data_IF_250806706402
#
_entry.id   IF_250806706402
#
_cell.length_a   1.000
_cell.length_b   1.000
_cell.length_c   1.000
_cell.angle_alpha   90.00
_cell.angle_beta   90.00
_cell.angle_gamma   90.00
#
_symmetry.space_group_name_H-M   'P 1'
#
loop_
_entity.id
_entity.type
_entity.pdbx_description
1 polymer ?
#
# COMPACT_ATOMS: atom_id res chain seq x y z
N UNK A 1 24.11 -6.38 12.48
CA UNK A 1 23.32 -5.94 11.05
C UNK A 1 24.29 -5.13 10.44
N UNK A 2 24.73 -4.85 9.09
CA UNK A 2 24.47 -4.06 8.09
C UNK A 2 23.71 -2.78 7.73
N UNK A 3 23.64 -1.70 7.47
CA UNK A 3 22.50 -0.68 7.41
C UNK A 3 22.54 -1.46 5.36
N UNK A 4 21.83 -1.83 5.03
CA UNK A 4 21.09 -2.14 3.65
C UNK A 4 21.22 -0.42 2.84
N UNK A 5 22.03 -0.51 1.44
CA UNK A 5 21.78 0.86 0.82
C UNK A 5 19.94 0.46 0.10
N UNK A 6 19.58 2.10 0.07
CA UNK A 6 18.46 1.74 -0.10
C UNK A 6 18.29 2.44 -1.44
N UNK A 7 17.76 0.93 -2.45
CA UNK A 7 17.24 0.91 -3.29
C UNK A 7 15.83 1.31 -4.01
N UNK A 8 15.96 1.86 -4.97
CA UNK A 8 14.20 2.32 -5.33
C UNK A 8 13.14 1.18 -4.55
N UNK A 9 13.70 0.18 -5.25
CA UNK A 9 12.61 -1.48 -4.99
C UNK A 9 12.33 -1.19 -3.32
N UNK A 10 13.33 -1.45 -2.55
CA UNK A 10 13.54 -1.33 -1.26
C UNK A 10 12.77 -0.18 -0.47
N UNK A 11 13.06 1.00 -1.77
CA UNK A 11 12.23 1.83 -0.51
C UNK A 11 10.70 2.18 -0.85
N UNK A 12 10.03 1.37 -1.97
CA UNK A 12 8.86 1.01 -2.11
C UNK A 12 8.21 0.10 -1.45
N UNK A 13 9.20 -1.22 -1.45
CA UNK A 13 8.22 -2.47 -0.14
C UNK A 13 8.50 -1.81 0.61
N UNK A 14 9.37 -0.88 1.64
CA UNK A 14 9.13 -0.30 2.60
C UNK A 14 8.24 0.48 2.90
N UNK A 15 7.69 1.49 2.28
CA UNK A 15 6.53 2.44 1.74
C UNK A 15 5.12 1.46 1.64
N UNK A 16 5.28 0.30 0.66
CA UNK A 16 4.06 -0.51 0.89
C UNK A 16 3.98 -0.87 2.93
N UNK A 17 4.95 -1.05 2.76
CA UNK A 17 4.78 -1.82 4.51
C UNK A 17 4.14 -0.96 5.56
N UNK A 18 4.63 0.30 5.23
CA UNK A 18 4.18 1.79 5.67
C UNK A 18 2.64 1.95 5.46
N UNK A 19 1.98 1.34 4.42
CA UNK A 19 0.83 2.06 4.00
C UNK A 19 -0.37 0.60 4.46
N UNK A 20 0.41 -0.51 5.20
CA UNK A 20 -0.27 -1.60 4.88
C UNK A 20 -1.61 -1.46 5.58
N UNK A 21 -1.93 -0.75 6.17
CA UNK A 21 -3.31 0.15 6.87
C UNK A 21 -4.38 0.31 5.91
N UNK A 22 -3.91 0.88 4.47
CA UNK A 22 -4.90 1.24 3.94
C UNK A 22 -5.12 0.20 2.43
N UNK A 23 -4.20 -0.65 2.53
CA UNK A 23 -4.01 -1.75 1.90
C UNK A 23 -5.52 -2.68 1.56
N UNK A 24 -6.15 -3.24 2.82
CA UNK A 24 -7.72 -4.22 2.47
C UNK A 24 -8.09 -3.51 3.55
N UNK A 25 -9.64 -3.41 3.25
CA UNK A 25 -10.47 -2.78 4.31
C UNK A 25 -10.75 -3.21 5.59
N UNK A 26 -10.48 -4.88 5.27
CA UNK A 26 -10.71 -5.35 6.13
C UNK A 26 -9.47 -6.00 7.59
N UNK A 27 -8.17 -5.86 6.98
CA UNK A 27 -7.08 -5.70 8.34
C UNK A 27 -6.98 -4.47 8.51
N UNK A 28 -7.00 -4.49 10.08
CA UNK A 28 -6.76 -3.45 10.74
C UNK A 28 -5.84 -3.26 11.34
N UNK A 29 -4.55 -3.08 11.10
CA UNK A 29 -3.21 -3.23 11.97
C UNK A 29 -3.23 -2.12 13.31
N UNK A 30 -2.09 -2.42 13.72
CA UNK A 30 -1.80 -1.07 14.94
C UNK A 30 -0.99 -0.38 14.25
N UNK A 31 -1.24 1.34 14.68
CA UNK A 31 -0.86 2.27 14.24
C UNK A 31 1.03 2.04 14.31
N UNK A 32 1.42 3.02 12.80
CA UNK A 32 3.15 3.12 13.17
C UNK A 32 3.90 4.01 13.94
N UNK A 33 4.12 3.29 15.18
CA UNK A 33 4.44 4.55 16.19
C UNK A 33 5.69 5.55 15.49
N UNK A 34 6.44 4.96 14.46
CA UNK A 34 7.80 5.63 13.89
C UNK A 34 7.46 6.50 12.67
N UNK A 35 8.04 7.67 12.54
CA UNK A 35 8.19 7.99 11.37
C UNK A 35 9.34 8.53 10.88
N UNK A 36 9.57 7.52 9.34
CA UNK A 36 10.98 7.12 9.19
C UNK A 36 10.97 5.82 8.42
N UNK A 37 11.81 5.51 7.97
CA UNK A 37 12.27 3.92 7.32
C UNK A 37 13.10 3.71 8.82
N UNK A 38 13.60 1.98 8.86
CA UNK A 38 14.54 1.65 10.36
C UNK A 38 15.37 1.77 9.28
N UNK A 39 16.68 1.94 10.75
CA UNK A 39 18.32 1.90 9.75
C UNK A 39 18.82 0.67 9.51
N UNK A 40 18.41 -0.21 10.20
CA UNK A 40 19.26 -1.84 10.00
C UNK A 40 17.68 -2.34 9.47
N UNK A 41 17.75 -3.60 8.41
CA UNK A 41 16.39 -4.22 8.32
C UNK A 41 17.10 -5.31 7.26
N UNK A 42 16.32 -6.09 6.89
CA UNK A 42 17.05 -7.60 6.61
C UNK A 42 15.30 -8.10 5.68
N UNK A 43 16.08 -8.49 4.32
CA UNK A 43 14.72 -8.87 3.44
C UNK A 43 15.28 -10.51 3.68
N UNK A 44 13.79 -11.65 4.16
CA UNK A 44 13.94 -12.62 3.90
C UNK A 44 12.73 -13.22 2.95
N UNK A 45 12.72 -14.39 2.45
CA UNK A 45 11.76 -15.03 1.82
C UNK A 45 11.01 -16.52 2.95
N UNK A 46 9.98 -16.32 3.30
CA UNK A 46 9.47 -17.39 3.96
C UNK A 46 9.20 -18.83 3.44
N UNK A 47 10.26 -20.08 3.58
CA UNK A 47 9.96 -21.16 3.18
C UNK A 47 8.78 -21.75 3.77
N UNK A 48 7.96 -22.90 2.90
CA UNK A 48 6.97 -23.91 3.24
C UNK A 48 7.41 -24.65 4.45
N UNK A 49 6.50 -24.98 4.99
CA UNK A 49 6.65 -26.30 6.24
C UNK A 49 6.26 -27.13 5.26
N UNK A 50 6.93 -28.49 5.00
CA UNK A 50 6.24 -29.66 4.62
C UNK A 50 5.03 -30.22 5.37
N UNK A 51 4.87 -29.74 6.36
CA UNK A 51 3.21 -30.27 7.13
C UNK A 51 2.16 -30.07 6.45
N UNK A 52 2.32 -28.43 5.60
CA UNK A 52 1.07 -28.06 5.50
C UNK A 52 1.04 -27.50 3.76
N UNK A 53 0.83 -28.49 3.26
CA UNK A 53 1.01 -28.78 1.87
C UNK A 53 0.02 -27.93 0.73
N UNK A 54 -1.24 -28.15 1.59
CA UNK A 54 -2.22 -27.42 0.63
C UNK A 54 -3.00 -26.08 0.82
N UNK A 55 -2.78 -25.06 2.18
CA UNK A 55 -2.94 -24.17 2.28
C UNK A 55 -2.03 -22.80 2.66
N UNK A 56 -1.05 -22.72 3.37
CA UNK A 56 -0.18 -21.77 3.41
C UNK A 56 1.16 -22.26 2.49
N UNK A 57 1.26 -23.13 1.15
CA UNK A 57 2.31 -22.88 0.26
C UNK A 57 1.97 -22.00 -0.79
N UNK A 58 2.69 -21.42 -1.49
CA UNK A 58 2.63 -20.32 -2.16
C UNK A 58 3.08 -21.04 -3.95
N UNK A 59 2.68 -21.44 -4.68
CA UNK A 59 3.27 -22.36 -6.26
C UNK A 59 3.99 -21.26 -6.82
N UNK A 60 4.79 -22.09 -7.36
CA UNK A 60 6.29 -21.72 -8.12
C UNK A 60 6.06 -20.18 -8.85
N UNK A 61 4.80 -20.32 -9.64
CA UNK A 61 4.66 -19.46 -10.33
C UNK A 61 3.51 -18.18 -9.96
N UNK A 62 3.63 -18.26 -8.90
CA UNK A 62 2.74 -16.59 -8.27
C UNK A 62 3.60 -16.13 -7.52
N UNK A 63 5.48 -17.04 -6.94
CA UNK A 63 6.02 -16.10 -6.27
C UNK A 63 7.20 -15.10 -6.87
N UNK A 64 7.04 -13.87 -6.37
CA UNK A 64 7.62 -13.17 -7.08
C UNK A 64 8.79 -12.52 -5.80
N UNK A 65 9.51 -11.39 -6.20
CA UNK A 65 11.02 -11.13 -5.92
C UNK A 65 10.52 -9.92 -4.35
N UNK A 66 9.73 -9.17 -5.00
CA UNK A 66 9.09 -8.08 -4.19
C UNK A 66 7.85 -8.06 -3.74
N UNK A 67 7.59 -7.39 -2.66
CA UNK A 67 6.24 -7.39 -1.88
C UNK A 67 5.30 -6.85 -3.13
N UNK A 68 5.81 -5.60 -3.57
CA UNK A 68 5.26 -4.68 -4.51
C UNK A 68 4.87 -5.57 -6.06
N UNK A 69 5.88 -6.28 -6.63
CA UNK A 69 4.91 -7.48 -7.55
C UNK A 69 4.17 -8.53 -7.34
N UNK A 70 4.28 -8.51 -5.55
CA UNK A 70 3.28 -9.98 -5.72
C UNK A 70 1.83 -8.72 -5.28
N UNK A 71 1.75 -7.88 -4.57
CA UNK A 71 0.16 -7.02 -4.93
C UNK A 71 -0.20 -6.61 -5.78
N UNK A 72 0.84 -6.57 -7.10
CA UNK A 72 0.35 -5.82 -8.22
C UNK A 72 -0.39 -7.20 -8.89
N UNK A 73 0.17 -8.77 -8.25
CA UNK A 73 -0.17 -10.06 -9.01
C UNK A 73 -1.69 -10.34 -8.55
N UNK A 74 -2.48 -9.37 -7.56
CA UNK A 74 -3.40 -10.12 -7.21
C UNK A 74 -4.30 -8.97 -7.48
N UNK A 75 -5.72 -9.60 -8.19
CA UNK A 75 -6.26 -8.92 -9.08
C UNK A 75 -7.59 -8.03 -8.12
N UNK A 76 -7.76 -8.59 -7.09
CA UNK A 76 -8.88 -7.84 -6.25
C UNK A 76 -8.31 -6.99 -5.64
N UNK A 77 -6.74 -6.89 -5.50
CA UNK A 77 -6.28 -5.53 -4.76
C UNK A 77 -5.88 -4.18 -5.45
N UNK A 78 -6.16 -4.89 -6.85
CA UNK A 78 -6.07 -3.81 -8.42
C UNK A 78 -7.73 -3.06 -8.31
N UNK A 79 -8.43 -4.34 -8.56
CA UNK A 79 -9.56 -3.74 -8.71
C UNK A 79 -9.96 -2.55 -7.26
N UNK A 80 -10.50 -3.07 -5.99
CA UNK A 80 -10.27 -2.19 -4.95
C UNK A 80 -9.55 -0.97 -5.39
N UNK A 81 -8.04 -0.69 -5.78
CA UNK A 81 -7.52 0.21 -5.68
C UNK A 81 -8.14 1.49 -6.15
N UNK A 82 -8.52 0.74 -7.78
CA UNK A 82 -8.76 1.53 -9.03
C UNK A 82 -10.31 2.21 -8.70
N UNK A 83 -10.62 1.29 -7.88
CA UNK A 83 -12.49 1.59 -7.59
C UNK A 83 -11.94 3.32 -6.51
N UNK A 84 -11.57 2.85 -5.57
CA UNK A 84 -10.94 3.83 -4.60
C UNK A 84 -10.26 4.87 -5.31
N UNK A 85 -9.56 5.02 -5.70
CA UNK A 85 -8.77 5.77 -6.19
C UNK A 85 -10.08 6.69 -7.01
N UNK A 86 -10.62 6.35 -8.03
CA UNK A 86 -11.71 7.03 -8.50
C UNK A 86 -12.63 7.87 -7.63
N UNK A 87 -13.23 7.18 -6.41
CA UNK A 87 -14.41 7.67 -5.42
C UNK A 87 -13.28 8.97 -5.05
N UNK A 88 -12.02 8.91 -4.54
CA UNK A 88 -11.12 9.88 -4.13
C UNK A 88 -10.85 11.03 -5.11
N UNK A 89 -10.48 10.50 -6.59
CA UNK A 89 -10.27 11.95 -7.34
C UNK A 89 -11.92 12.63 -7.74
N UNK A 90 -12.95 11.90 -7.65
CA UNK A 90 -13.90 12.66 -7.79
C UNK A 90 -14.58 13.56 -6.75
N UNK A 91 -14.62 12.58 -5.27
CA UNK A 91 -14.75 13.82 -4.33
C UNK A 91 -13.57 15.24 -4.01
N UNK A 92 -12.36 14.85 -3.87
CA UNK A 92 -11.11 16.36 -4.69
C UNK A 92 -11.77 17.58 -5.78
N UNK A 93 -12.37 16.71 -6.59
CA UNK A 93 -12.82 17.17 -8.14
C UNK A 93 -14.10 17.94 -7.03
N UNK A 94 -14.59 17.61 -6.75
CA UNK A 94 -16.34 17.83 -6.39
C UNK A 94 -15.85 19.18 -5.26
N UNK A 95 -14.76 18.49 -4.02
CA UNK A 95 -14.55 19.52 -2.93
C UNK A 95 -14.01 21.14 -3.69
N UNK A 96 -13.19 20.87 -4.69
CA UNK A 96 -12.57 21.70 -5.60
C UNK A 96 -13.43 22.79 -6.09
N UNK A 97 -14.30 22.39 -6.95
CA UNK A 97 -15.48 23.09 -7.61
C UNK A 97 -16.08 23.71 -6.26
N UNK A 98 -16.61 23.09 -5.46
CA UNK A 98 -17.47 23.66 -4.21
C UNK A 98 -16.94 25.00 -3.40
N UNK A 99 -15.38 24.91 -3.21
CA UNK A 99 -14.73 25.81 -2.62
C UNK A 99 -14.82 27.05 -4.08
N UNK A 100 -14.62 26.78 -5.20
CA UNK A 100 -14.84 27.96 -6.11
C UNK A 100 -16.25 28.97 -5.94
N UNK A 101 -17.32 28.18 -6.22
CA UNK A 101 -18.46 27.77 -5.87
C UNK A 101 -18.76 29.25 -4.40
N UNK A 102 -18.12 28.76 -3.15
CA UNK A 102 -17.75 29.45 -1.83
C UNK A 102 -17.00 30.81 -2.03
N UNK A 103 -16.33 31.23 -2.94
CA UNK A 103 -15.41 32.04 -2.79
C UNK A 103 -16.26 33.00 -3.68
N UNK A 104 -17.06 32.90 -4.72
CA UNK A 104 -18.01 33.82 -5.41
C UNK A 104 -19.17 34.21 -4.90
N UNK A 105 -19.68 33.91 -3.69
CA UNK A 105 -20.92 33.72 -2.95
C UNK A 105 -20.17 34.73 -1.86
N UNK A 106 -18.94 35.04 -1.90
CA UNK A 106 -18.89 35.92 -0.74
C UNK A 106 -18.92 37.38 -1.55
N UNK A 107 -20.15 37.97 -0.53
CA UNK A 107 -21.58 39.08 -0.53
C UNK A 107 -20.31 40.43 -0.71
N UNK A 108 -19.91 41.26 -1.60
CA UNK A 108 -20.16 42.38 -1.18
C UNK A 108 -21.12 43.17 -0.61
N UNK A 109 -20.63 43.35 0.55
CA UNK A 109 -21.04 45.00 1.25
C UNK A 109 -20.86 46.43 0.40
#
# INVERSE_FOLDING_TARGET
>A
MKAPELTDELKNNLKALKMRASMDPKRFYKKNDRDGFPKYFQIGTTVDNPADFYHSRVPKKQRKRTIVEELLADSEFRRYNQRKYSEIMAQKAANAAGKKFRKKKKFHN
#
